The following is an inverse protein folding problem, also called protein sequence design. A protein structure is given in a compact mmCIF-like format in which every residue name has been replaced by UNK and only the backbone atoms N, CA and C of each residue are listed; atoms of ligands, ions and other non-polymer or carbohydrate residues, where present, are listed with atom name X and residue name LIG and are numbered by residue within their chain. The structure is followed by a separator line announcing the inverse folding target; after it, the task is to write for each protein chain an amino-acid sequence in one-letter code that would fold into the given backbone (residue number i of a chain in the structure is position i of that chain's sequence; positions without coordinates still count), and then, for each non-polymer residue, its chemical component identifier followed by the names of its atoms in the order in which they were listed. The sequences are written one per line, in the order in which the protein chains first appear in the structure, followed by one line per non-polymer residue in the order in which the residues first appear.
data_IF_130211020414
#
_entry.id   IF_130211020414
#
_cell.length_a   1.000
_cell.length_b   1.000
_cell.length_c   1.000
_cell.angle_alpha   90.00
_cell.angle_beta   90.00
_cell.angle_gamma   90.00
#
_symmetry.space_group_name_H-M   'P 1'
#
loop_
_entity.id
_entity.type
_entity.pdbx_description
1 polymer ?
#
# COMPACT_ATOMS: atom_id res chain seq x y z
N UNK A 1 -33.30 -6.86 -46.82
CA UNK A 1 -33.55 -6.15 -45.59
C UNK A 1 -32.44 -6.99 -44.10
N UNK A 2 -31.07 -6.27 -44.62
CA UNK A 2 -30.44 -6.83 -43.77
C UNK A 2 -31.04 -6.59 -42.02
N UNK A 3 -30.62 -7.01 -40.75
CA UNK A 3 -30.84 -7.11 -39.81
C UNK A 3 -29.58 -6.93 -39.29
N UNK A 4 -29.12 -5.52 -39.40
CA UNK A 4 -27.83 -5.08 -38.75
C UNK A 4 -27.54 -6.03 -36.95
N UNK A 5 -26.46 -6.59 -36.52
CA UNK A 5 -26.32 -6.95 -35.24
C UNK A 5 -25.15 -5.82 -34.84
N UNK A 6 -25.42 -5.05 -33.92
CA UNK A 6 -25.00 -4.28 -33.17
C UNK A 6 -23.42 -4.93 -32.35
N UNK A 7 -22.66 -4.98 -32.72
CA UNK A 7 -21.46 -5.41 -31.70
C UNK A 7 -21.21 -4.32 -30.99
N UNK A 8 -21.36 -4.52 -29.51
CA UNK A 8 -20.80 -4.17 -28.54
C UNK A 8 -19.20 -4.14 -28.33
N UNK A 9 -18.33 -3.91 -28.35
CA UNK A 9 -17.21 -4.00 -27.70
C UNK A 9 -16.88 -3.91 -26.37
N UNK A 10 -16.79 -4.65 -25.66
CA UNK A 10 -16.85 -4.68 -24.22
C UNK A 10 -15.00 -4.14 -23.52
N UNK A 11 -14.55 -3.27 -23.52
CA UNK A 11 -13.05 -2.49 -23.27
C UNK A 11 -12.79 -3.40 -21.56
N UNK A 12 -12.47 -4.73 -21.76
CA UNK A 12 -11.92 -4.92 -20.99
C UNK A 12 -10.72 -4.51 -20.18
N UNK A 13 -10.67 -4.10 -18.54
CA UNK A 13 -9.29 -3.63 -18.20
C UNK A 13 -8.12 -3.97 -17.50
N UNK A 14 -7.07 -4.09 -17.64
CA UNK A 14 -6.18 -4.83 -17.62
C UNK A 14 -6.05 -5.07 -15.82
N UNK A 15 -6.47 -5.25 -15.01
CA UNK A 15 -6.80 -5.65 -13.49
C UNK A 15 -7.94 -6.45 -12.69
N UNK A 16 -8.83 -7.10 -13.93
CA UNK A 16 -10.06 -7.59 -13.59
C UNK A 16 -9.20 -9.08 -13.79
N UNK A 17 -8.74 -9.88 -13.25
CA UNK A 17 -8.61 -10.75 -13.13
C UNK A 17 -10.28 -12.07 -13.08
N UNK A 18 -10.26 -12.20 -14.31
CA UNK A 18 -11.96 -13.02 -14.11
C UNK A 18 -11.54 -14.27 -13.16
N UNK A 19 -12.89 -14.87 -12.66
CA UNK A 19 -12.67 -16.12 -12.18
C UNK A 19 -11.73 -17.36 -12.45
N UNK A 20 -11.95 -17.15 -13.81
CA UNK A 20 -11.29 -17.95 -14.83
C UNK A 20 -9.76 -17.72 -15.05
N UNK A 21 -9.26 -16.26 -14.85
CA UNK A 21 -7.68 -16.16 -14.74
C UNK A 21 -7.12 -16.59 -13.45
N UNK A 22 -8.04 -16.27 -12.77
CA UNK A 22 -7.75 -16.21 -11.38
C UNK A 22 -7.33 -18.18 -10.98
N UNK A 23 -7.68 -18.90 -11.83
CA UNK A 23 -7.96 -20.25 -11.41
C UNK A 23 -6.73 -20.50 -12.55
N UNK A 24 -6.32 -19.95 -13.46
CA UNK A 24 -5.63 -20.23 -14.52
C UNK A 24 -3.96 -19.55 -14.21
N UNK A 25 -4.05 -18.42 -13.15
CA UNK A 25 -2.71 -17.46 -12.27
C UNK A 25 -2.47 -18.83 -11.20
N UNK A 26 -3.90 -19.43 -10.34
CA UNK A 26 -3.71 -20.59 -9.71
C UNK A 26 -2.83 -22.35 -10.12
N UNK A 27 -3.15 -22.52 -11.76
CA UNK A 27 -2.42 -23.62 -12.33
C UNK A 27 -1.12 -23.46 -12.81
N UNK A 28 -0.37 -22.19 -12.34
CA UNK A 28 0.91 -22.07 -12.36
C UNK A 28 1.96 -22.45 -11.46
N UNK A 29 1.15 -22.86 -10.53
CA UNK A 29 1.85 -23.59 -9.02
C UNK A 29 2.85 -24.53 -9.45
N UNK A 30 3.98 -23.96 -9.39
CA UNK A 30 5.21 -25.32 -9.68
C UNK A 30 4.87 -25.78 -8.02
N UNK A 31 4.67 -27.31 -8.63
CA UNK A 31 4.57 -28.16 -7.03
C UNK A 31 6.08 -28.60 -7.22
N UNK A 32 6.31 -28.73 -5.40
CA UNK A 32 8.12 -29.11 -5.56
C UNK A 32 7.84 -30.70 -5.88
N UNK A 33 8.96 -31.37 -5.77
CA UNK A 33 9.12 -33.08 -6.17
C UNK A 33 8.11 -33.46 -5.49
N UNK A 34 7.50 -33.46 -4.42
CA UNK A 34 6.57 -33.87 -3.77
C UNK A 34 5.10 -34.13 -3.91
N UNK A 35 4.81 -33.18 -5.34
CA UNK A 35 3.73 -32.53 -5.83
C UNK A 35 2.73 -31.78 -4.62
N UNK A 36 3.53 -31.49 -3.61
CA UNK A 36 3.07 -29.87 -3.18
C UNK A 36 3.18 -28.48 -3.53
N UNK A 37 2.28 -27.92 -3.22
CA UNK A 37 2.56 -26.41 -3.12
C UNK A 37 3.28 -25.79 -2.52
N UNK A 38 4.46 -25.05 -2.53
CA UNK A 38 5.35 -24.91 -1.46
C UNK A 38 4.55 -23.38 -0.69
N UNK A 39 4.83 -23.39 0.89
CA UNK A 39 3.93 -22.46 1.25
C UNK A 39 4.97 -21.23 1.62
N UNK A 40 4.44 -19.77 1.89
CA UNK A 40 5.06 -19.09 1.89
C UNK A 40 5.72 -18.32 3.37
N UNK A 41 6.86 -18.16 3.58
CA UNK A 41 7.14 -17.96 5.06
C UNK A 41 7.65 -16.68 5.05
N UNK A 42 8.02 -16.43 6.50
CA UNK A 42 7.77 -15.00 7.20
C UNK A 42 9.37 -14.88 8.02
N UNK A 43 10.20 -14.20 7.34
CA UNK A 43 11.21 -13.51 8.47
C UNK A 43 11.06 -12.47 8.91
N UNK A 44 10.93 -12.74 10.25
CA UNK A 44 10.54 -11.38 11.45
C UNK A 44 11.79 -11.01 11.88
N UNK A 45 12.00 -9.94 11.79
CA UNK A 45 13.41 -9.18 12.23
C UNK A 45 12.87 -8.06 13.43
N UNK A 46 12.73 -8.77 14.59
CA UNK A 46 12.12 -8.33 15.52
C UNK A 46 12.83 -6.68 16.12
N UNK A 47 13.99 -6.92 15.81
CA UNK A 47 15.45 -6.44 16.74
C UNK A 47 15.56 -5.13 15.29
N UNK A 48 15.04 -5.26 14.34
CA UNK A 48 15.03 -3.86 13.13
C UNK A 48 13.42 -3.14 12.98
N UNK A 49 12.30 -4.20 13.47
CA UNK A 49 11.04 -3.72 13.36
C UNK A 49 10.69 -4.05 11.61
N UNK A 50 10.64 -5.34 11.30
CA UNK A 50 10.74 -5.77 9.86
C UNK A 50 10.43 -7.00 9.83
N UNK A 51 8.98 -7.31 9.19
CA UNK A 51 8.64 -8.54 8.36
C UNK A 51 9.14 -8.43 7.24
N UNK A 52 9.38 -9.77 6.43
CA UNK A 52 9.41 -10.34 4.99
C UNK A 52 9.29 -11.22 4.98
N UNK A 53 7.46 -10.87 3.84
CA UNK A 53 7.25 -12.55 3.15
C UNK A 53 7.62 -12.68 2.24
N UNK A 54 8.32 -14.23 1.71
CA UNK A 54 8.45 -14.61 1.39
C UNK A 54 8.41 -15.44 0.19
N UNK A 55 8.49 -15.52 -1.25
CA UNK A 55 7.58 -16.44 -1.51
C UNK A 55 8.13 -17.96 -1.48
N UNK A 56 6.93 -19.01 -1.20
CA UNK A 56 7.80 -20.12 -0.85
C UNK A 56 8.11 -20.92 -2.46
N UNK A 57 7.78 -20.84 -3.17
CA UNK A 57 8.32 -21.45 -4.30
C UNK A 57 9.74 -20.85 -5.14
N UNK A 58 9.60 -19.19 -4.90
CA UNK A 58 10.93 -18.78 -5.96
C UNK A 58 11.53 -18.10 -4.93
N UNK A 59 11.44 -18.25 -3.31
CA UNK A 59 11.96 -17.43 -2.04
C UNK A 59 12.59 -15.71 -3.06
N UNK A 60 11.28 -15.64 -3.51
CA UNK A 60 11.43 -14.13 -3.91
C UNK A 60 10.47 -12.99 -2.83
N UNK A 61 10.99 -11.83 -2.56
CA UNK A 61 10.15 -10.65 -1.46
C UNK A 61 8.42 -10.88 -1.89
N UNK A 62 7.51 -11.01 -1.49
CA UNK A 62 5.99 -10.59 -1.63
C UNK A 62 5.70 -9.49 -1.55
N UNK A 63 6.34 -8.98 -0.26
CA UNK A 63 5.46 -7.57 0.79
C UNK A 63 7.31 -7.69 2.35
N UNK A 64 6.95 -6.43 1.98
CA UNK A 64 7.85 -6.02 3.46
C UNK A 64 6.32 -5.38 4.56
N UNK A 65 6.91 -5.53 6.16
CA UNK A 65 5.53 -5.10 6.95
C UNK A 65 7.05 -3.88 8.04
N UNK A 66 6.84 -3.08 8.22
CA UNK A 66 7.87 -1.86 8.84
C UNK A 66 7.10 -1.34 10.03
N UNK A 67 7.45 -1.31 10.96
CA UNK A 67 7.09 -1.49 12.64
C UNK A 67 7.26 -0.56 12.94
N UNK A 68 6.69 0.50 13.57
CA UNK A 68 6.94 2.17 14.36
C UNK A 68 7.06 1.84 15.49
N UNK A 69 7.08 0.85 16.27
CA UNK A 69 6.86 0.87 17.69
C UNK A 69 5.86 1.94 18.86
N UNK A 70 4.71 1.96 18.44
CA UNK A 70 4.56 3.14 18.74
C UNK A 70 3.38 2.92 20.23
N UNK A 71 3.82 4.05 21.21
CA UNK A 71 3.10 3.37 22.39
C UNK A 71 1.05 3.53 22.03
N UNK A 72 0.45 2.79 22.54
CA UNK A 72 -0.96 2.64 22.82
C UNK A 72 -1.12 1.32 21.15
N UNK A 73 -0.43 1.07 20.06
CA UNK A 73 -0.56 -0.16 19.49
C UNK A 73 -0.92 -1.36 20.10
N UNK A 74 -1.54 -2.56 19.44
CA UNK A 74 -1.61 -3.19 19.45
C UNK A 74 -0.65 -4.32 19.92
N UNK A 75 0.82 -4.04 19.23
CA UNK A 75 2.00 -4.95 19.29
C UNK A 75 3.04 -3.41 19.41
N UNK A 76 2.76 -3.01 20.63
CA UNK A 76 4.07 -2.09 21.05
C UNK A 76 4.89 -2.86 22.31
N UNK A 77 6.26 -2.58 21.65
CA UNK A 77 7.23 -3.67 22.61
C UNK A 77 7.61 -4.71 22.27
N UNK A 78 6.48 -5.30 21.25
CA UNK A 78 6.91 -6.61 20.15
C UNK A 78 7.94 -6.37 19.33
N UNK A 79 7.86 -5.34 18.40
CA UNK A 79 9.01 -4.84 17.82
C UNK A 79 9.75 -4.02 17.94
N UNK A 80 11.26 -3.10 17.75
CA UNK A 80 12.21 -2.50 17.77
C UNK A 80 11.21 -1.01 17.05
N UNK A 81 11.58 0.19 17.22
CA UNK A 81 11.07 1.17 15.98
C UNK A 81 12.23 0.75 14.43
N UNK A 82 10.95 0.90 13.29
CA UNK A 82 11.96 1.39 12.04
C UNK A 82 11.86 2.11 11.67
N UNK A 83 12.90 3.27 11.53
CA UNK A 83 13.04 4.57 11.30
C UNK A 83 13.27 4.60 9.68
N UNK A 84 11.89 3.91 9.21
CA UNK A 84 11.46 3.95 7.51
C UNK A 84 11.86 5.22 6.60
N UNK A 85 12.12 5.67 5.88
CA UNK A 85 12.30 6.72 4.96
C UNK A 85 11.73 5.85 3.39
N UNK A 86 10.69 6.35 2.75
CA UNK A 86 9.76 5.87 1.63
C UNK A 86 10.23 7.28 1.08
N UNK A 87 10.49 7.05 -0.72
CA UNK A 87 10.75 8.24 -1.36
C UNK A 87 9.56 7.72 -2.17
N UNK A 88 8.67 8.96 -3.07
CA UNK A 88 8.49 8.49 -3.95
C UNK A 88 8.71 9.50 -5.39
N UNK A 89 8.52 9.12 -6.36
CA UNK A 89 8.74 9.68 -7.60
C UNK A 89 8.00 10.97 -7.88
N UNK A 90 9.01 11.63 -8.31
CA UNK A 90 8.64 13.06 -8.52
C UNK A 90 7.61 13.80 -9.50
N UNK A 91 6.64 14.13 -9.29
CA UNK A 91 5.87 14.90 -9.95
C UNK A 91 6.31 15.39 -11.33
N UNK A 92 5.97 15.20 -12.35
CA UNK A 92 6.84 16.07 -13.36
C UNK A 92 5.58 17.09 -13.78
N UNK A 93 5.87 18.64 -13.40
CA UNK A 93 5.31 19.37 -13.35
C UNK A 93 5.28 19.86 -14.71
N UNK A 94 4.71 19.62 -15.54
CA UNK A 94 4.48 20.58 -16.75
C UNK A 94 4.17 22.11 -16.52
N UNK A 95 5.86 22.65 -16.21
CA UNK A 95 5.75 23.82 -16.02
C UNK A 95 5.72 24.84 -17.55
N UNK A 96 3.88 25.43 -17.52
CA UNK A 96 3.98 26.30 -18.60
C UNK A 96 4.68 27.57 -19.01
N UNK A 97 5.95 27.12 -19.30
CA UNK A 97 6.89 28.22 -19.80
C UNK A 97 6.19 29.76 -20.38
N UNK A 98 4.86 30.41 -19.04
CA UNK A 98 4.76 31.85 -19.48
C UNK A 98 5.75 32.52 -18.60
N UNK A 99 6.23 33.38 -19.52
CA UNK A 99 7.67 34.08 -18.82
C UNK A 99 7.02 35.36 -17.47
N UNK A 100 6.85 35.63 -16.72
CA UNK A 100 7.00 36.74 -15.38
C UNK A 100 8.41 36.75 -14.40
N UNK A 101 8.66 38.12 -14.79
CA UNK A 101 10.64 37.87 -14.15
C UNK A 101 10.03 38.30 -12.84
N UNK A 102 10.18 37.39 -11.68
CA UNK A 102 10.79 37.27 -10.45
C UNK A 102 11.36 35.96 -10.27
N UNK A 103 12.25 35.94 -9.67
CA UNK A 103 13.22 34.70 -9.81
C UNK A 103 13.48 34.75 -8.32
N UNK A 104 12.52 34.40 -7.91
CA UNK A 104 12.60 33.46 -6.55
C UNK A 104 13.19 31.90 -6.86
N UNK A 105 14.60 32.07 -6.08
CA UNK A 105 14.94 30.92 -6.34
C UNK A 105 14.05 30.03 -5.49
N UNK A 106 13.21 28.88 -5.96
CA UNK A 106 12.44 28.01 -5.59
C UNK A 106 13.52 26.98 -5.05
N UNK A 107 13.62 26.92 -3.83
CA UNK A 107 14.68 25.75 -3.48
C UNK A 107 13.69 24.67 -3.25
N UNK A 108 13.76 24.18 -4.20
CA UNK A 108 13.09 22.92 -4.46
C UNK A 108 13.66 21.90 -3.09
N UNK A 109 12.11 21.93 -2.07
CA UNK A 109 12.41 21.27 -1.19
C UNK A 109 12.12 19.71 -0.98
N UNK A 110 13.31 19.07 -1.37
CA UNK A 110 14.08 17.39 -1.93
C UNK A 110 12.85 16.54 -0.61
N UNK A 111 12.38 16.74 0.55
CA UNK A 111 11.74 16.17 1.19
C UNK A 111 10.31 15.97 0.96
N UNK A 112 9.70 16.77 -0.12
CA UNK A 112 8.07 16.58 -0.51
C UNK A 112 7.65 15.46 -0.83
N UNK A 113 8.74 14.96 -1.17
CA UNK A 113 8.16 13.01 -2.10
C UNK A 113 8.98 12.55 -0.64
N UNK A 114 9.15 12.19 0.38
CA UNK A 114 9.64 11.78 0.88
C UNK A 114 8.33 11.30 2.68
N UNK A 115 8.22 10.34 2.72
CA UNK A 115 7.58 10.04 3.70
C UNK A 115 8.52 8.92 4.86
N UNK A 116 8.07 9.49 6.43
CA UNK A 116 9.09 8.75 7.65
C UNK A 116 7.73 8.03 8.68
N UNK A 117 9.02 7.83 9.15
CA UNK A 117 7.89 6.93 10.34
C UNK A 117 7.59 7.74 11.34
N UNK A 118 8.13 9.13 11.90
CA UNK A 118 7.43 10.24 12.36
C UNK A 118 6.15 10.94 12.35
N UNK A 119 6.18 10.65 10.84
CA UNK A 119 4.87 11.39 10.18
C UNK A 119 3.31 11.05 10.46
N UNK A 120 2.26 11.79 10.92
CA UNK A 120 0.97 11.82 11.13
C UNK A 120 0.61 11.59 9.40
N UNK A 121 -0.65 10.52 9.39
CA UNK A 121 -1.23 10.23 8.20
C UNK A 121 -1.64 11.67 7.20
N UNK A 122 -2.25 12.63 8.11
CA UNK A 122 -2.53 13.75 7.16
C UNK A 122 -1.03 14.36 6.44
N UNK A 123 0.13 14.29 6.87
CA UNK A 123 1.58 14.77 6.44
C UNK A 123 1.56 13.61 5.23
N UNK A 124 1.64 12.35 5.42
CA UNK A 124 1.81 11.19 4.83
C UNK A 124 1.01 11.52 3.64
N UNK A 125 -0.29 11.88 3.63
CA UNK A 125 -1.67 11.77 2.71
C UNK A 125 -0.99 12.92 1.63
N UNK A 126 -0.57 14.26 2.50
CA UNK A 126 -0.34 15.32 1.01
C UNK A 126 1.31 14.86 0.22
N UNK A 127 1.98 14.44 0.54
CA UNK A 127 3.33 13.89 0.29
C UNK A 127 3.35 12.31 -0.29
N UNK A 128 2.19 11.77 -1.02
CA UNK A 128 1.74 10.68 -1.56
C UNK A 128 1.81 11.43 -2.47
N UNK A 129 1.82 10.61 -3.62
CA UNK A 129 1.70 11.05 -5.15
C UNK A 129 0.14 10.31 -5.85
N UNK A 130 -1.21 10.46 -5.14
CA UNK A 130 -2.49 10.04 -4.87
C UNK A 130 -2.89 10.04 -7.08
N UNK A 131 -2.48 9.55 -7.51
CA UNK A 131 -2.66 9.45 -9.23
C UNK A 131 -3.84 8.20 -9.27
N UNK A 132 -5.15 8.83 -8.81
CA UNK A 132 -6.31 7.91 -8.98
C UNK A 132 -6.52 7.40 -10.34
N UNK A 133 -5.78 6.65 -10.58
CA UNK A 133 -6.06 5.78 -12.35
C UNK A 133 -7.16 4.82 -12.92
N UNK A 134 -7.64 4.52 -11.47
CA UNK A 134 -8.82 4.06 -11.19
C UNK A 134 -9.79 4.61 -10.21
N UNK A 135 -10.18 6.44 -10.99
CA UNK A 135 -11.23 6.77 -10.02
C UNK A 135 -12.70 5.71 -10.50
N UNK A 136 -13.32 4.83 -9.76
CA UNK A 136 -14.40 4.78 -9.91
C UNK A 136 -15.04 5.80 -9.49
N UNK A 137 -15.67 6.50 -10.08
CA UNK A 137 -16.66 7.80 -9.20
C UNK A 137 -17.58 7.61 -8.19
N UNK A 138 -17.33 6.85 -7.14
CA UNK A 138 -18.64 6.46 -6.27
C UNK A 138 -18.14 7.82 -5.65
N UNK A 139 -19.75 8.62 -5.83
CA UNK A 139 -19.88 9.98 -5.48
C UNK A 139 -20.31 9.59 -3.55
N UNK A 140 -19.66 9.56 -2.48
CA UNK A 140 -19.66 9.30 -1.28
C UNK A 140 -18.08 8.89 -0.48
N UNK A 141 -18.11 9.62 0.75
CA UNK A 141 -16.64 9.58 1.61
C UNK A 141 -16.54 7.90 1.11
N UNK A 142 -15.51 7.03 1.17
CA UNK A 142 -14.95 6.04 1.17
C UNK A 142 -14.75 5.63 2.65
N UNK A 143 -15.92 4.99 3.02
CA UNK A 143 -15.29 4.24 4.72
C UNK A 143 -13.99 3.50 4.50
N UNK A 144 -13.02 3.59 5.60
CA UNK A 144 -11.88 2.85 5.40
C UNK A 144 -11.88 1.64 6.77
N UNK A 145 -10.76 0.67 5.55
CA UNK A 145 -11.30 -0.42 6.01
C UNK A 145 -11.06 -0.94 8.02
N UNK A 146 -11.74 -1.05 8.45
CA UNK A 146 -11.37 -1.04 10.11
C UNK A 146 -10.79 -2.79 10.74
N UNK A 147 -9.51 -2.15 11.30
CA UNK A 147 -8.97 -3.52 11.61
C UNK A 147 -9.01 -3.53 12.79
N UNK A 148 -9.51 -4.86 13.83
CA UNK A 148 -9.71 -4.76 15.09
C UNK A 148 -9.06 -6.07 15.42
N UNK A 149 -7.97 -6.49 16.01
CA UNK A 149 -7.11 -7.09 16.89
C UNK A 149 -7.69 -7.48 18.06
N UNK A 150 -7.99 -8.44 18.17
CA UNK A 150 -8.72 -9.18 19.38
C UNK A 150 -10.04 -8.62 19.99
N UNK A 151 -10.11 -8.99 21.07
CA UNK A 151 -11.51 -8.29 22.26
C UNK A 151 -10.78 -7.39 22.80
N UNK A 152 -11.83 -6.66 22.86
CA UNK A 152 -11.54 -5.42 24.06
C UNK A 152 -10.67 -5.99 25.18
N UNK A 153 -10.58 -6.58 25.89
CA UNK A 153 -10.14 -7.52 26.77
C UNK A 153 -8.31 -7.66 26.42
N UNK A 154 -8.38 -8.10 25.12
CA UNK A 154 -6.62 -8.61 24.81
C UNK A 154 -6.10 -7.10 23.63
N UNK A 155 -7.22 -6.37 23.49
CA UNK A 155 -6.80 -4.98 22.98
C UNK A 155 -7.77 -3.80 23.70
N UNK A 156 -6.91 -3.07 25.03
CA UNK A 156 -7.42 -2.14 25.67
C UNK A 156 -7.44 -0.73 24.68
N UNK A 157 -6.56 -0.47 23.44
CA UNK A 157 -6.33 0.12 22.55
C UNK A 157 -7.56 0.87 21.75
N UNK A 158 -8.31 -0.20 21.11
CA UNK A 158 -9.41 -0.46 20.53
C UNK A 158 -8.98 -0.63 18.87
N UNK A 159 -10.06 -0.65 17.84
CA UNK A 159 -9.71 -1.00 16.49
C UNK A 159 -8.66 0.64 15.93
N UNK A 160 -8.11 0.03 14.97
CA UNK A 160 -7.11 0.83 13.74
C UNK A 160 -8.09 0.81 12.83
N UNK A 161 -7.30 1.86 11.92
CA UNK A 161 -8.04 1.59 10.31
C UNK A 161 -7.29 1.85 9.00
N UNK A 162 -7.10 1.18 8.34
CA UNK A 162 -6.04 1.29 7.17
C UNK A 162 -6.96 1.90 5.77
N UNK A 163 -6.16 2.42 5.56
CA UNK A 163 -5.69 3.38 4.17
C UNK A 163 -4.31 2.64 3.00
N UNK A 164 -4.99 2.92 1.84
CA UNK A 164 -3.99 2.34 0.63
C UNK A 164 -3.20 3.16 -0.43
N UNK A 165 -2.52 2.94 -0.90
CA UNK A 165 -1.86 4.33 -1.67
C UNK A 165 -2.09 2.55 -3.24
N UNK A 166 -2.65 2.99 -4.27
CA UNK A 166 -2.75 1.97 -5.31
C UNK A 166 -1.35 1.20 -5.91
N UNK A 167 0.02 2.55 -5.51
CA UNK A 167 0.87 2.02 -5.90
C UNK A 167 1.68 0.77 -5.15
N UNK A 168 1.39 0.04 -4.22
CA UNK A 168 1.42 -0.95 -3.42
C UNK A 168 1.80 -0.66 -1.96
N UNK A 169 1.25 0.49 -1.16
CA UNK A 169 1.41 0.94 -0.04
C UNK A 169 0.01 0.36 0.39
N UNK A 170 0.02 -0.35 1.99
CA UNK A 170 -0.65 0.10 3.03
C UNK A 170 -0.28 0.38 4.22
N UNK A 171 -1.27 1.40 4.90
CA UNK A 171 -0.63 2.19 6.00
C UNK A 171 -1.37 1.92 7.03
N UNK A 172 -1.39 1.09 8.31
CA UNK A 172 -2.34 1.01 9.44
C UNK A 172 -2.52 2.72 10.68
N UNK A 173 -3.43 3.04 10.35
CA UNK A 173 -3.48 4.23 11.13
C UNK A 173 -4.29 4.14 12.57
N UNK A 174 -3.86 4.75 13.63
CA UNK A 174 -4.63 4.60 14.85
C UNK A 174 -5.59 6.05 15.16
N UNK A 175 -6.11 6.18 15.99
CA UNK A 175 -7.33 7.06 16.56
C UNK A 175 -5.92 8.33 16.42
N UNK A 176 -5.06 8.48 16.79
CA UNK A 176 -4.65 9.33 17.03
C UNK A 176 -3.45 10.46 16.04
N UNK A 177 -4.35 10.00 14.74
CA UNK A 177 -3.27 9.96 13.16
C UNK A 177 -1.73 9.36 13.26
N UNK A 178 -1.12 8.90 14.22
CA UNK A 178 0.19 7.56 14.13
C UNK A 178 0.16 6.07 13.35
N UNK A 179 1.07 6.60 12.55
CA UNK A 179 1.05 5.08 11.41
C UNK A 179 1.94 4.07 12.24
N UNK A 180 1.52 3.08 12.87
CA UNK A 180 2.33 2.16 13.62
C UNK A 180 3.08 0.99 12.52
N UNK A 181 2.06 0.80 11.39
CA UNK A 181 2.38 -0.65 10.27
C UNK A 181 2.10 0.29 9.05
N UNK A 182 3.42 0.06 8.34
CA UNK A 182 3.46 0.18 6.49
C UNK A 182 3.77 -0.99 5.99
N UNK A 183 2.99 -1.56 4.94
CA UNK A 183 2.71 -2.40 4.22
C UNK A 183 3.61 -2.60 3.06
N UNK A 184 4.34 -2.38 2.61
CA UNK A 184 4.77 -2.82 1.20
C UNK A 184 4.62 -4.46 0.05
N UNK A 185 3.98 -3.68 -1.14
CA UNK A 185 3.80 -4.76 -1.92
C UNK A 185 5.14 -4.71 -3.25
#
# INVERSE_FOLDING_TARGET
NDQASTSQASSHHPFELSTSDAVAAAANNVLDDKGVQPTDYFFNYFYLGIDVLMDGALHVCKKIILHGNIPGHYDFQKYKRCPFQIQFAKKKNKKNKQNDATLLVDVEDENEEIITANMKISTMQERIPWECSSTIKEDGPKKPVILTRGSSEQNPFGSTYLTGYDEGIVMEVMKNGCVPTVVIF
#
